data_IF_962370080430
#
_entry.id   IF_962370080430
#
_cell.length_a   1.000
_cell.length_b   1.000
_cell.length_c   1.000
_cell.angle_alpha   90.00
_cell.angle_beta   90.00
_cell.angle_gamma   90.00
#
_symmetry.space_group_name_H-M   'P 1'
#
loop_
_entity.id
_entity.type
_entity.pdbx_description
1 polymer ?
#
# COMPACT_ATOMS: atom_id res chain seq x y z
N UNK A 1 23.43 -2.25 8.01
CA UNK A 1 21.92 -1.49 7.62
C UNK A 1 20.86 -1.78 7.55
N UNK A 2 20.08 -1.46 8.06
CA UNK A 2 18.36 -1.52 8.15
C UNK A 2 17.63 -0.90 6.59
N UNK A 3 17.16 -2.14 6.38
CA UNK A 3 16.10 -1.29 4.87
C UNK A 3 14.74 -0.30 5.83
N UNK A 4 14.31 0.92 4.75
CA UNK A 4 13.41 1.43 5.59
C UNK A 4 12.17 0.78 4.52
N UNK A 5 11.44 0.18 5.34
CA UNK A 5 9.69 -0.31 4.27
C UNK A 5 8.58 0.42 5.01
N UNK A 6 8.10 1.33 4.31
CA UNK A 6 6.92 2.95 4.30
C UNK A 6 5.63 1.56 4.04
N UNK A 7 4.88 2.02 3.76
CA UNK A 7 3.40 1.52 3.91
C UNK A 7 2.14 3.31 3.71
N UNK A 8 1.55 3.27 2.69
CA UNK A 8 0.36 4.33 2.78
C UNK A 8 -0.61 4.47 1.75
N UNK A 9 -1.70 4.03 2.49
CA UNK A 9 -2.93 4.22 1.58
C UNK A 9 -3.03 5.56 1.01
N UNK A 10 -3.22 6.01 -0.01
CA UNK A 10 -2.92 7.42 -0.50
C UNK A 10 -4.98 7.95 -0.53
N UNK A 11 -5.44 7.39 -0.35
CA UNK A 11 -6.95 7.45 -0.73
C UNK A 11 -7.37 8.57 -1.79
N UNK A 12 -7.09 7.82 -2.88
CA UNK A 12 -7.49 8.41 -4.28
C UNK A 12 -6.57 9.55 -4.71
N UNK A 13 -5.73 10.27 -3.40
CA UNK A 13 -5.29 11.72 -3.25
C UNK A 13 -5.93 12.09 -3.05
N UNK A 14 -6.64 11.83 -2.17
CA UNK A 14 -7.73 13.20 -1.37
C UNK A 14 -7.13 13.36 -0.02
N UNK A 15 -7.89 14.34 0.63
CA UNK A 15 -7.48 14.58 1.90
C UNK A 15 -8.61 14.49 3.21
N UNK A 16 -8.55 14.58 4.26
CA UNK A 16 -9.23 14.47 5.17
C UNK A 16 -9.16 15.88 5.75
N UNK A 17 -10.69 16.28 5.95
CA UNK A 17 -12.02 15.98 5.21
C UNK A 17 -11.17 16.18 3.51
N UNK A 18 -12.28 15.37 2.64
CA UNK A 18 -12.06 15.52 1.31
C UNK A 18 -12.05 16.73 0.52
N UNK A 19 -10.96 16.95 0.04
CA UNK A 19 -10.48 18.16 -1.17
C UNK A 19 -11.14 18.13 -2.23
N UNK A 20 -11.25 19.02 -3.33
CA UNK A 20 -11.84 19.26 -4.50
C UNK A 20 -10.46 18.59 -5.34
N UNK A 21 -9.34 18.86 -5.32
CA UNK A 21 -8.41 19.11 -5.91
C UNK A 21 -7.50 17.77 -5.05
N UNK A 22 -6.80 16.74 -6.38
CA UNK A 22 -5.71 15.55 -6.16
C UNK A 22 -4.59 16.32 -5.57
N UNK A 23 -4.31 15.52 -4.30
CA UNK A 23 -2.62 15.74 -3.88
C UNK A 23 -1.74 15.06 -4.14
N UNK A 24 -2.47 13.72 -4.82
CA UNK A 24 -1.78 12.70 -5.16
C UNK A 24 0.25 12.72 -5.17
N UNK A 25 0.52 13.74 -5.76
CA UNK A 25 1.84 13.79 -6.37
C UNK A 25 2.77 14.26 -4.97
N UNK A 26 1.69 15.24 -4.43
CA UNK A 26 2.30 15.67 -2.97
C UNK A 26 2.64 15.04 -2.13
N UNK A 27 1.40 13.60 -1.78
CA UNK A 27 1.62 12.86 -0.92
C UNK A 27 2.67 11.71 -1.70
N UNK A 28 2.86 11.26 -2.79
CA UNK A 28 4.22 10.52 -3.12
C UNK A 28 5.33 10.97 -2.93
N UNK A 29 5.52 12.56 -3.39
CA UNK A 29 6.68 13.26 -2.85
C UNK A 29 7.30 12.98 -1.30
N UNK A 30 5.85 13.80 -0.81
CA UNK A 30 6.31 13.59 0.94
C UNK A 30 6.42 12.20 1.32
N UNK A 31 5.73 11.18 0.83
CA UNK A 31 6.53 9.70 1.20
C UNK A 31 7.79 9.19 0.95
N UNK A 32 8.16 9.83 -0.25
CA UNK A 32 9.15 9.46 -0.63
C UNK A 32 10.66 10.40 -0.27
N UNK A 33 10.57 11.59 0.51
CA UNK A 33 11.21 12.24 0.50
C UNK A 33 12.35 12.05 1.21
N UNK A 34 12.68 11.44 1.93
CA UNK A 34 13.88 10.63 2.77
C UNK A 34 14.28 9.45 2.65
N UNK A 35 13.95 9.53 1.11
CA UNK A 35 14.06 8.28 0.27
C UNK A 35 13.98 6.86 1.28
N UNK A 36 13.02 6.13 1.45
CA UNK A 36 12.42 4.76 1.71
C UNK A 36 12.79 4.01 0.82
N UNK A 37 13.75 2.37 1.38
CA UNK A 37 14.11 1.56 0.22
C UNK A 37 12.72 0.87 -0.37
N UNK A 38 12.40 0.78 0.55
CA UNK A 38 10.59 0.34 -0.34
C UNK A 38 9.42 0.76 0.58
N UNK A 39 8.00 0.88 -0.52
CA UNK A 39 6.67 2.27 -0.47
C UNK A 39 5.73 1.24 -1.01
N UNK A 40 5.39 0.90 0.00
CA UNK A 40 3.83 0.03 -1.01
C UNK A 40 2.76 1.02 -0.60
N UNK A 41 2.26 1.09 -1.97
CA UNK A 41 1.02 2.85 -1.86
C UNK A 41 -0.20 1.19 -2.22
N UNK A 42 -1.12 1.93 -1.34
CA UNK A 42 -2.63 1.49 -1.69
C UNK A 42 -3.58 2.47 -2.23
N UNK A 43 -4.90 2.57 -2.75
CA UNK A 43 -5.56 3.45 -3.56
C UNK A 43 -5.30 4.40 -4.26
N UNK A 44 -4.35 3.53 -5.19
CA UNK A 44 -3.45 4.36 -6.67
C UNK A 44 -4.40 4.76 -7.57
N UNK A 45 -4.51 5.69 -8.33
CA UNK A 45 -5.55 5.48 -9.54
C UNK A 45 -4.29 5.21 -10.87
N UNK A 46 -5.36 4.65 -11.46
CA UNK A 46 -4.30 3.72 -12.64
C UNK A 46 -3.64 4.80 -13.79
N UNK A 47 -4.52 5.73 -14.01
CA UNK A 47 -3.93 7.37 -14.62
C UNK A 47 -2.62 7.42 -13.92
N UNK A 48 -1.99 7.36 -12.60
CA UNK A 48 -1.11 7.93 -12.01
C UNK A 48 0.23 7.12 -11.74
N UNK A 49 0.16 5.85 -12.48
CA UNK A 49 0.71 4.64 -12.51
C UNK A 49 2.34 4.98 -13.06
N UNK A 50 2.09 5.98 -14.32
CA UNK A 50 2.95 6.53 -15.42
C UNK A 50 3.62 7.23 -14.21
N UNK A 51 3.38 8.21 -14.17
CA UNK A 51 4.14 9.67 -13.12
C UNK A 51 4.65 8.86 -11.94
N UNK A 52 4.21 7.95 -10.98
CA UNK A 52 4.67 7.67 -10.19
C UNK A 52 6.15 7.37 -9.82
N UNK A 53 6.68 6.80 -10.56
CA UNK A 53 8.20 6.71 -10.89
C UNK A 53 9.22 8.55 -11.00
N UNK A 54 8.32 9.32 -11.84
CA UNK A 54 8.84 10.36 -11.85
C UNK A 54 8.93 11.52 -10.37
N UNK A 55 7.54 11.16 -9.98
CA UNK A 55 7.20 12.08 -8.80
C UNK A 55 8.16 11.18 -7.48
N UNK A 56 8.31 9.96 -7.50
CA UNK A 56 8.93 9.78 -5.79
C UNK A 56 10.48 9.02 -6.53
N UNK A 57 11.38 9.43 -7.37
CA UNK A 57 12.12 8.84 -8.21
C UNK A 57 12.51 7.14 -8.22
N UNK A 58 11.76 6.58 -7.64
CA UNK A 58 12.04 5.39 -7.55
C UNK A 58 10.95 4.48 -8.62
N UNK A 59 11.89 2.99 -8.58
CA UNK A 59 11.50 1.80 -9.48
C UNK A 59 10.06 1.62 -9.04
N UNK A 60 8.75 1.16 -10.02
CA UNK A 60 7.52 0.92 -9.50
C UNK A 60 7.16 -0.33 -10.39
N UNK A 61 6.50 -0.69 -9.37
CA UNK A 61 5.69 -2.50 -9.29
C UNK A 61 4.59 -2.21 -9.13
N UNK A 62 3.67 -2.64 -10.10
CA UNK A 62 1.96 -2.45 -9.75
C UNK A 62 1.02 -3.48 -10.43
N UNK A 63 0.08 -3.67 -9.57
CA UNK A 63 -1.31 -4.48 -10.13
C UNK A 63 -2.33 -3.50 -10.08
N UNK A 64 -3.18 -3.59 -10.96
CA UNK A 64 -4.61 -2.89 -10.90
C UNK A 64 -5.48 -3.50 -10.55
N UNK A 65 -6.38 -3.36 -9.50
CA UNK A 65 -7.35 -4.02 -8.69
C UNK A 65 -8.48 -3.87 -9.29
N UNK A 66 -8.84 -2.57 -9.98
CA UNK A 66 -9.94 -2.25 -10.82
C UNK A 66 -9.71 -1.80 -11.87
N UNK A 67 -10.46 -1.93 -12.91
CA UNK A 67 -10.35 -0.81 -14.37
C UNK A 67 -11.26 0.44 -14.14
N UNK A 68 -10.61 1.72 -14.70
CA UNK A 68 -11.47 2.56 -15.18
C UNK A 68 -12.55 2.50 -15.61
N UNK A 69 -13.60 2.50 -15.99
CA UNK A 69 -14.69 2.94 -16.75
C UNK A 69 -14.48 4.01 -17.83
N UNK A 70 -13.75 4.65 -17.53
CA UNK A 70 -13.12 6.02 -18.52
C UNK A 70 -11.87 5.59 -19.17
N UNK A 71 -11.43 5.84 -20.81
CA UNK A 71 -9.93 6.20 -21.00
C UNK A 71 -9.62 6.50 -20.21
N UNK A 72 -8.48 6.68 -19.85
CA UNK A 72 -7.07 6.91 -18.87
C UNK A 72 -6.63 8.33 -19.27
N UNK A 73 -6.79 9.36 -20.19
CA UNK A 73 -6.84 10.65 -19.84
C UNK A 73 -7.60 11.48 -19.69
N UNK A 74 -9.24 10.81 -19.82
CA UNK A 74 -10.41 11.51 -19.66
C UNK A 74 -10.33 10.92 -17.81
N UNK A 75 -10.13 10.00 -17.29
CA UNK A 75 -9.65 9.62 -16.03
C UNK A 75 -9.24 10.20 -15.25
N UNK A 76 -7.75 10.55 -15.76
CA UNK A 76 -7.20 11.86 -14.60
C UNK A 76 -7.52 13.06 -15.01
N UNK A 77 -7.82 13.17 -16.05
CA UNK A 77 -8.38 14.86 -15.97
C UNK A 77 -9.98 15.45 -14.86
N UNK A 78 -10.78 14.18 -14.99
CA UNK A 78 -11.73 14.53 -13.77
C UNK A 78 -11.19 14.07 -12.51
N UNK A 79 -10.56 13.22 -12.15
CA UNK A 79 -9.94 13.01 -11.01
C UNK A 79 -9.21 14.10 -10.58
N UNK A 80 -8.62 14.76 -11.46
CA UNK A 80 -7.21 15.60 -11.12
C UNK A 80 -8.78 17.08 -10.62
N UNK A 81 -9.51 17.46 -11.19
CA UNK A 81 -10.53 18.30 -11.13
C UNK A 81 -11.56 18.20 -10.09
N UNK A 82 -11.79 16.94 -9.98
CA UNK A 82 -12.90 16.69 -8.59
C UNK A 82 -13.13 15.41 -8.12
N UNK A 83 -11.86 15.17 -6.78
CA UNK A 83 -12.29 14.07 -6.02
C UNK A 83 -13.48 14.08 -5.39
N UNK A 84 -14.75 14.43 -5.28
CA UNK A 84 -15.40 14.09 -4.68
C UNK A 84 -16.56 13.41 -4.69
N UNK A 85 -16.89 13.09 -6.37
CA UNK A 85 -18.05 12.44 -6.94
C UNK A 85 -17.91 11.19 -7.65
N UNK A 86 -16.65 10.92 -7.79
CA UNK A 86 -16.71 9.87 -8.90
C UNK A 86 -15.22 8.51 -8.08
N UNK A 87 -15.18 8.21 -7.25
CA UNK A 87 -14.13 7.79 -6.20
C UNK A 87 -13.77 6.63 -6.39
N UNK A 88 -14.74 5.82 -6.94
CA UNK A 88 -13.30 4.58 -7.23
C UNK A 88 -14.41 3.48 -8.23
N UNK A 89 -15.25 4.34 -9.32
CA UNK A 89 -15.74 3.38 -10.31
C UNK A 89 -15.24 3.91 -11.65
N UNK A 90 -15.46 5.39 -11.74
CA UNK A 90 -14.53 6.39 -12.65
C UNK A 90 -12.99 6.22 -12.77
N UNK A 91 -12.35 6.17 -11.73
CA UNK A 91 -10.93 6.61 -12.19
C UNK A 91 -10.31 4.79 -12.31
N UNK A 92 -10.83 3.90 -11.38
CA UNK A 92 -10.11 2.29 -11.03
C UNK A 92 -9.54 2.72 -10.13
N UNK A 93 -8.60 1.41 -9.51
CA UNK A 93 -7.73 0.86 -8.52
C UNK A 93 -6.41 0.29 -8.76
N UNK A 94 -5.58 0.76 -8.40
CA UNK A 94 -4.27 -0.27 -8.03
C UNK A 94 -3.32 -0.02 -6.72
N UNK A 95 -2.53 -0.71 -6.71
CA UNK A 95 -1.62 -0.87 -5.92
C UNK A 95 0.01 -1.15 -6.08
N UNK A 96 0.72 -0.14 -5.65
CA UNK A 96 2.11 -0.17 -5.92
C UNK A 96 3.30 -0.73 -4.99
N UNK A 97 3.85 -0.68 -5.53
CA UNK A 97 5.54 -1.38 -4.68
C UNK A 97 6.76 -0.17 -5.13
N UNK A 98 7.15 0.61 -4.57
CA UNK A 98 7.99 1.58 -5.44
C UNK A 98 9.61 1.13 -4.52
N UNK A 99 10.54 1.14 -5.39
CA UNK A 99 11.76 0.30 -4.89
C UNK A 99 12.87 1.52 -4.99
N UNK A 100 13.98 1.65 -3.93
CA UNK A 100 14.90 2.26 -3.98
C UNK A 100 15.38 1.92 -5.75
N UNK A 101 16.26 2.66 -6.21
CA UNK A 101 17.13 2.57 -7.74
C UNK A 101 18.14 1.55 -7.66
N UNK A 102 18.71 1.04 -6.56
CA UNK A 102 19.58 0.02 -6.32
C UNK A 102 19.09 -1.46 -6.07
N UNK A 103 17.33 -1.35 -5.86
CA UNK A 103 17.01 -2.64 -5.47
C UNK A 103 16.08 -3.25 -6.75
N UNK A 104 16.70 -3.94 -7.79
CA UNK A 104 16.19 -4.10 -8.99
C UNK A 104 15.49 -5.59 -8.07
N UNK A 105 14.82 -5.95 -8.71
CA UNK A 105 13.35 -6.95 -8.48
C UNK A 105 13.62 -8.46 -9.08
N UNK A 106 13.88 -9.18 -8.89
CA UNK A 106 14.21 -10.92 -9.65
C UNK A 106 12.99 -11.16 -10.50
N UNK A 107 11.37 -11.07 -9.54
CA UNK A 107 10.23 -11.74 -9.97
C UNK A 107 9.54 -10.63 -9.53
N UNK A 108 8.05 -10.25 -9.86
CA UNK A 108 6.78 -9.85 -9.15
C UNK A 108 5.59 -10.84 -9.83
N UNK A 109 5.32 -10.97 -8.68
CA UNK A 109 4.13 -11.91 -8.70
C UNK A 109 2.64 -11.28 -7.96
N UNK A 110 1.54 -11.85 -8.23
CA UNK A 110 0.33 -11.14 -7.70
C UNK A 110 -0.33 -12.64 -7.68
N UNK A 111 -1.38 -12.41 -6.37
CA UNK A 111 -2.62 -12.70 -6.04
C UNK A 111 -3.69 -12.29 -5.42
N UNK A 112 -4.92 -12.98 -6.40
CA UNK A 112 -6.28 -12.18 -5.36
C UNK A 112 -6.73 -12.87 -4.26
N UNK A 113 -6.81 -11.94 -3.35
CA UNK A 113 -6.84 -12.37 -1.93
C UNK A 113 -8.07 -12.51 -1.70
N UNK A 114 -9.43 -11.47 -2.43
CA UNK A 114 -10.94 -12.16 -1.76
C UNK A 114 -11.51 -13.36 -2.34
N UNK A 115 -12.46 -13.79 -1.52
CA UNK A 115 -13.36 -14.93 -1.93
C UNK A 115 -14.12 -14.37 -2.63
N UNK A 116 -13.40 -13.50 -3.96
CA UNK A 116 -14.58 -13.58 -5.55
C UNK A 116 -15.11 -11.70 -5.51
N UNK A 117 -15.24 -11.43 -4.30
CA UNK A 117 -15.92 -10.32 -4.07
C UNK A 117 -16.35 -9.37 -5.70
N UNK A 118 -17.52 -8.55 -5.54
CA UNK A 118 -17.29 -7.54 -7.05
C UNK A 118 -16.30 -6.60 -7.04
N UNK A 119 -15.39 -6.29 -6.26
CA UNK A 119 -14.13 -5.49 -6.17
C UNK A 119 -13.44 -6.46 -5.40
N UNK A 120 -12.48 -7.09 -6.33
CA UNK A 120 -10.82 -7.49 -6.20
C UNK A 120 -10.02 -7.23 -5.88
N UNK A 121 -9.66 -7.89 -4.35
CA UNK A 121 -8.41 -7.67 -3.43
C UNK A 121 -7.32 -8.52 -3.78
N UNK A 122 -5.95 -7.65 -3.76
CA UNK A 122 -4.90 -8.35 -4.44
C UNK A 122 -4.06 -7.76 -3.40
N UNK A 123 -2.96 -9.16 -3.37
CA UNK A 123 -1.71 -9.20 -2.60
C UNK A 123 -0.56 -9.30 -3.74
N UNK A 124 0.05 -7.99 -4.50
CA UNK A 124 1.07 -8.37 -5.25
C UNK A 124 2.77 -8.60 -4.13
N UNK A 125 3.86 -9.62 -4.86
CA UNK A 125 4.95 -9.46 -4.32
C UNK A 125 5.67 -9.68 -5.01
N UNK A 126 7.02 -8.44 -4.75
CA UNK A 126 8.28 -8.58 -5.38
C UNK A 126 9.51 -9.25 -4.89
N UNK A 127 10.11 -10.12 -5.12
CA UNK A 127 11.34 -10.78 -5.00
C UNK A 127 12.20 -9.59 -5.07
N UNK A 128 13.62 -9.63 -4.42
CA UNK A 128 14.37 -8.97 -4.13
C UNK A 128 15.33 -10.21 -3.78
N UNK A 129 16.31 -10.03 -4.21
CA UNK A 129 17.67 -11.22 -3.81
C UNK A 129 17.77 -11.44 -2.54
N UNK A 130 17.19 -10.57 -1.46
CA UNK A 130 17.50 -10.93 -0.09
C UNK A 130 16.79 -10.82 0.72
N UNK A 131 15.13 -10.47 0.03
CA UNK A 131 13.96 -10.71 0.71
C UNK A 131 13.06 -10.65 -0.11
N UNK A 132 11.70 -10.90 0.31
CA UNK A 132 10.26 -10.27 -0.45
C UNK A 132 8.99 -9.51 0.24
N UNK A 133 9.21 -8.65 -0.62
CA UNK A 133 8.30 -8.02 -0.11
C UNK A 133 6.73 -7.79 -1.01
N UNK A 134 5.75 -8.03 0.23
CA UNK A 134 4.64 -8.33 -0.33
C UNK A 134 3.77 -6.53 0.18
N UNK A 135 2.63 -6.59 -0.93
CA UNK A 135 1.94 -5.36 -0.80
C UNK A 135 0.61 -5.68 -0.56
N UNK A 136 -0.72 -5.16 -0.11
CA UNK A 136 -2.08 -5.49 -0.19
C UNK A 136 -2.82 -4.53 0.19
N UNK A 137 -4.19 -4.35 0.07
CA UNK A 137 -5.49 -3.67 0.40
C UNK A 137 -6.41 -4.54 0.59
N UNK A 138 -6.50 -5.01 1.68
CA UNK A 138 -7.65 -6.23 2.42
C UNK A 138 -9.16 -5.46 2.14
N UNK A 139 -10.26 -6.10 2.43
CA UNK A 139 -11.33 -5.31 1.96
C UNK A 139 -11.76 -5.09 3.64
N UNK A 140 -12.26 -3.71 3.66
CA UNK A 140 -13.10 -3.01 4.41
C UNK A 140 -14.24 -3.39 4.57
N UNK A 141 -14.65 -4.22 5.73
CA UNK A 141 -15.82 -4.73 6.24
C UNK A 141 -15.64 -5.20 7.28
N UNK A 142 -15.75 -4.15 8.41
CA UNK A 142 -15.77 -3.95 9.89
C UNK A 142 -16.97 -4.49 10.67
N UNK A 143 -17.36 -5.03 10.12
CA UNK A 143 -19.08 -6.08 10.81
C UNK A 143 -18.55 -7.58 11.12
N UNK A 144 -17.81 -8.00 10.13
CA UNK A 144 -17.06 -9.28 9.94
C UNK A 144 -15.86 -9.44 9.52
N UNK A 145 -14.86 -8.73 10.78
CA UNK A 145 -13.18 -8.74 10.26
C UNK A 145 -12.92 -10.24 10.65
N UNK A 146 -13.11 -11.42 10.46
CA UNK A 146 -13.01 -12.35 9.98
C UNK A 146 -12.81 -12.60 7.97
N UNK A 147 -13.45 -11.49 7.72
CA UNK A 147 -13.09 -11.54 6.20
C UNK A 147 -11.76 -11.29 5.73
N UNK A 148 -11.60 -9.78 6.76
CA UNK A 148 -9.85 -9.16 6.18
C UNK A 148 -9.11 -9.84 6.74
N UNK A 149 -9.44 -10.48 7.93
CA UNK A 149 -8.17 -11.60 8.57
C UNK A 149 -8.14 -13.06 7.64
N UNK A 150 -8.67 -13.33 6.86
CA UNK A 150 -8.45 -14.60 6.06
C UNK A 150 -7.72 -13.99 4.59
N UNK A 151 -8.15 -12.79 4.74
CA UNK A 151 -7.58 -12.37 3.18
C UNK A 151 -5.91 -11.61 3.54
N UNK A 152 -5.67 -11.79 5.18
CA UNK A 152 -4.11 -11.50 5.28
C UNK A 152 -3.42 -12.67 5.15
N UNK A 153 -4.38 -13.35 5.79
CA UNK A 153 -3.59 -15.07 5.92
C UNK A 153 -3.26 -15.75 4.82
N UNK A 154 -4.31 -15.45 3.95
CA UNK A 154 -3.69 -16.03 2.31
C UNK A 154 -2.56 -14.64 1.91
N UNK A 155 -2.51 -13.31 2.35
CA UNK A 155 -1.68 -12.77 1.52
C UNK A 155 -0.15 -13.12 2.18
N UNK A 156 -0.10 -13.36 3.60
CA UNK A 156 1.38 -14.16 4.55
C UNK A 156 1.47 -15.40 3.86
N UNK A 157 0.54 -16.50 3.72
CA UNK A 157 1.30 -17.46 2.73
C UNK A 157 1.63 -17.63 0.89
N UNK A 158 0.80 -16.54 0.44
CA UNK A 158 1.47 -16.15 -0.54
C UNK A 158 2.82 -15.88 -0.65
N UNK A 159 2.91 -14.17 0.04
CA UNK A 159 4.25 -14.09 0.12
C UNK A 159 5.07 -14.77 0.46
N UNK A 160 5.36 -16.04 1.63
CA UNK A 160 5.54 -16.76 2.35
C UNK A 160 6.15 -17.83 0.74
N UNK A 161 5.33 -18.68 0.37
CA UNK A 161 5.53 -19.20 -0.96
C UNK A 161 6.28 -18.16 -2.11
N UNK A 162 6.47 -17.19 -2.46
CA UNK A 162 7.49 -16.50 -3.44
C UNK A 162 8.27 -16.55 -2.72
N UNK A 163 8.62 -15.98 -1.56
CA UNK A 163 9.98 -16.08 -0.40
C UNK A 163 10.99 -17.18 -0.52
N UNK A 164 10.13 -18.58 -1.15
CA UNK A 164 11.17 -19.95 -1.30
C UNK A 164 12.47 -19.58 -0.21
N UNK A 165 11.94 -19.31 1.02
CA UNK A 165 12.64 -19.37 2.46
C UNK A 165 13.50 -17.92 2.80
N UNK A 166 13.41 -17.55 1.71
CA UNK A 166 13.80 -15.61 1.91
C UNK A 166 13.08 -15.12 2.88
N UNK A 167 13.88 -14.03 3.95
CA UNK A 167 13.00 -13.20 4.74
C UNK A 167 11.55 -12.38 3.61
N UNK A 168 10.65 -12.14 4.90
CA UNK A 168 10.12 -11.27 4.37
C UNK A 168 9.54 -10.17 5.16
N UNK A 169 8.54 -9.24 3.88
CA UNK A 169 7.69 -8.01 4.68
C UNK A 169 6.31 -7.55 3.82
N UNK A 170 5.19 -7.73 4.83
CA UNK A 170 4.19 -8.04 4.15
C UNK A 170 3.68 -6.31 4.62
N UNK A 171 3.54 -5.47 3.58
CA UNK A 171 2.90 -4.42 4.22
C UNK A 171 1.59 -3.77 3.13
N UNK A 172 0.48 -3.08 4.11
CA UNK A 172 -0.85 -2.54 3.29
C UNK A 172 -1.72 -1.84 4.09
N UNK A 173 -2.89 -1.79 4.02
CA UNK A 173 -3.87 -1.33 4.62
C UNK A 173 -4.30 -2.96 4.49
N UNK A 174 -4.27 -3.03 5.83
CA UNK A 174 -5.32 -4.43 6.20
C UNK A 174 -6.81 -4.08 6.68
N UNK A 175 -7.07 -3.07 6.70
CA UNK A 175 -8.56 -2.73 7.19
C UNK A 175 -9.26 -3.25 8.43
N UNK A 176 -8.24 -3.71 8.97
CA UNK A 176 -8.27 -4.42 10.44
C UNK A 176 -7.89 -4.60 11.61
N UNK A 177 -7.68 -4.23 12.65
CA UNK A 177 -6.92 -3.85 14.38
C UNK A 177 -6.60 -5.30 14.41
N UNK A 178 -5.47 -5.20 15.44
CA UNK A 178 -4.55 -6.32 15.55
C UNK A 178 -5.66 -7.18 16.86
N UNK A 179 -6.94 -6.73 17.76
CA UNK A 179 -7.30 -7.48 18.31
C UNK A 179 -8.30 -8.35 17.58
N UNK A 180 -8.93 -8.37 16.42
CA UNK A 180 -9.57 -8.96 15.30
C UNK A 180 -8.64 -10.06 14.63
N UNK A 181 -7.17 -10.11 14.85
CA UNK A 181 -6.39 -10.98 13.47
C UNK A 181 -5.85 -11.74 14.38
N UNK A 182 -5.93 -12.95 14.52
CA UNK A 182 -5.14 -14.04 14.59
C UNK A 182 -3.70 -14.01 14.68
N UNK A 183 -2.62 -13.90 15.34
CA UNK A 183 -0.98 -14.04 15.13
C UNK A 183 -0.80 -15.05 13.78
N UNK A 184 0.12 -14.23 13.33
CA UNK A 184 0.26 -14.91 11.96
C UNK A 184 1.97 -15.41 12.38
N UNK A 185 1.65 -16.99 12.56
CA UNK A 185 2.93 -17.53 12.62
C UNK A 185 4.53 -17.35 12.05
N UNK A 186 5.19 -16.65 12.64
CA UNK A 186 6.74 -16.39 12.54
C UNK A 186 6.89 -14.87 11.83
N UNK A 187 5.36 -13.97 12.05
CA UNK A 187 5.70 -12.74 11.27
C UNK A 187 5.87 -11.96 12.91
N UNK A 188 6.13 -10.30 12.37
CA UNK A 188 6.17 -9.74 13.54
C UNK A 188 4.98 -9.35 14.00
N UNK A 189 4.72 -8.64 14.85
CA UNK A 189 3.37 -8.20 15.70
C UNK A 189 2.65 -7.00 15.07
N UNK A 190 1.43 -7.20 14.86
CA UNK A 190 0.75 -6.53 14.52
C UNK A 190 0.48 -4.71 14.94
N UNK A 191 0.47 -3.65 13.74
CA UNK A 191 0.00 -1.98 14.73
C UNK A 191 -0.84 -2.05 15.79
N UNK A 192 -1.15 -0.86 16.16
CA UNK A 192 -2.19 -0.35 17.22
C UNK A 192 -3.40 0.01 15.97
N UNK A 193 -3.06 -0.23 14.48
CA UNK A 193 -4.23 0.36 14.10
C UNK A 193 -4.30 -0.46 12.69
N UNK A 194 -4.90 0.05 10.84
CA UNK A 194 -5.20 -1.26 10.21
C UNK A 194 -4.25 -1.06 9.60
N UNK A 195 -3.44 -0.05 9.06
CA UNK A 195 -2.14 0.16 8.61
C UNK A 195 -0.83 -0.88 8.75
N UNK A 196 -0.06 -1.90 8.36
CA UNK A 196 0.59 -2.19 9.10
C UNK A 196 2.04 -2.55 7.81
N UNK A 197 3.20 -2.95 8.79
CA UNK A 197 4.67 -3.71 7.70
C UNK A 197 4.64 -4.55 8.94
N UNK A 198 4.59 -5.79 8.10
CA UNK A 198 4.37 -7.12 9.02
C UNK A 198 6.20 -7.94 8.04
N UNK A 199 7.11 -8.07 9.69
CA UNK A 199 8.37 -8.88 8.92
C UNK A 199 8.51 -10.35 9.32
N UNK A 200 9.16 -10.83 8.43
CA UNK A 200 9.25 -12.51 9.05
C UNK A 200 10.67 -12.91 8.58
N UNK A 201 11.16 -13.13 9.23
CA UNK A 201 12.84 -13.61 8.82
C UNK A 201 13.97 -12.83 9.55
N UNK A 202 13.65 -11.57 9.83
CA UNK A 202 14.17 -10.36 10.11
C UNK A 202 14.29 -9.89 11.62
N UNK A 203 15.15 -9.10 12.00
CA UNK A 203 14.77 -8.45 13.28
C UNK A 203 14.27 -6.82 12.13
N UNK A 204 13.00 -6.29 13.28
CA UNK A 204 12.79 -4.79 13.01
C UNK A 204 12.65 -3.98 13.93
N UNK A 205 12.86 -3.11 13.62
CA UNK A 205 11.93 -1.74 14.65
C UNK A 205 10.50 -1.86 15.09
N UNK A 206 9.99 -1.63 16.14
CA UNK A 206 8.57 -1.50 16.22
C UNK A 206 7.76 -0.16 15.23
N UNK A 207 6.79 -0.71 15.05
CA UNK A 207 6.40 0.05 13.74
C UNK A 207 5.95 1.56 14.22
N UNK A 208 6.10 2.15 13.15
CA UNK A 208 6.10 3.65 13.32
C UNK A 208 4.82 4.54 12.87
N UNK A 209 4.01 4.88 13.46
CA UNK A 209 3.11 5.70 12.48
C UNK A 209 3.48 7.37 12.34
N UNK A 210 3.19 7.73 11.44
CA UNK A 210 3.72 9.10 11.32
C UNK A 210 2.02 10.45 12.14
N UNK A 211 2.82 11.15 12.65
CA UNK A 211 2.06 12.19 13.24
C UNK A 211 1.79 13.22 12.57
N UNK A 212 -0.11 13.47 12.92
CA UNK A 212 -0.61 14.38 11.79
C UNK A 212 0.09 15.49 11.05
N UNK A 213 0.93 16.47 11.92
CA UNK A 213 1.61 17.26 11.81
C UNK A 213 2.53 17.09 10.64
N UNK A 214 3.17 16.08 10.30
CA UNK A 214 4.03 15.33 9.23
C UNK A 214 3.29 15.79 7.84
N UNK A 215 2.00 15.64 8.08
CA UNK A 215 1.06 15.15 7.02
C UNK A 215 -0.30 16.07 6.90
N UNK A 216 0.19 17.54 7.21
CA UNK A 216 -0.59 18.40 7.14
C UNK A 216 0.00 19.51 6.28
N UNK A 217 -0.73 19.49 5.18
CA UNK A 217 -0.46 20.42 3.74
C UNK A 217 -1.21 21.60 3.25
N UNK A 218 -1.30 22.79 3.49
CA UNK A 218 -1.93 23.91 3.46
C UNK A 218 -3.46 23.22 3.74
N UNK A 219 -3.56 23.11 4.89
CA UNK A 219 -4.45 23.50 6.12
C UNK A 219 -5.90 22.27 6.03
N UNK A 220 -5.25 21.09 5.27
CA UNK A 220 -5.71 19.69 4.61
C UNK A 220 -4.69 18.65 5.29
N UNK A 221 -5.06 17.40 5.71
CA UNK A 221 -4.59 16.23 6.30
C UNK A 221 -4.27 15.67 4.96
N UNK A 222 -3.10 14.85 4.46
CA UNK A 222 -2.86 14.50 3.32
C UNK A 222 -3.40 12.81 3.89
N UNK A 223 -4.37 12.70 3.19
CA UNK A 223 -4.87 10.93 2.87
C UNK A 223 -5.67 11.23 4.94
N UNK A 224 -6.95 10.16 4.52
CA UNK A 224 -7.38 9.74 6.07
C UNK A 224 -6.83 8.71 6.65
N UNK A 225 -5.93 8.10 6.34
CA UNK A 225 -4.46 7.05 6.32
C UNK A 225 -3.31 7.97 7.12
N UNK A 226 -3.16 7.45 7.73
CA UNK A 226 -1.30 7.92 7.96
C UNK A 226 -0.30 6.81 7.66
N UNK A 227 1.11 7.27 7.43
CA UNK A 227 1.83 6.64 6.57
C UNK A 227 2.55 5.53 7.67
N UNK A 228 2.80 4.29 7.55
CA UNK A 228 3.82 3.78 8.72
C UNK A 228 4.84 2.81 7.89
N UNK A 229 5.59 3.08 9.05
CA UNK A 229 7.28 2.39 8.53
C UNK A 229 7.33 1.79 9.53
N UNK A 230 8.85 0.28 9.53
CA UNK A 230 9.82 -0.15 9.59
C UNK A 230 11.14 -0.12 9.36
N UNK A 231 11.78 -0.44 10.10
CA UNK A 231 13.58 -0.59 9.81
C UNK A 231 13.47 -2.02 10.27
N UNK A 232 14.20 -2.71 8.78
CA UNK A 232 14.27 -4.30 8.86
C UNK A 232 15.85 -4.52 9.05
N UNK A 233 16.38 -5.49 9.15
CA UNK A 233 17.64 -5.88 9.40
C UNK A 233 18.72 -6.42 10.35
#
# INVERSE_FOLDING_TARGET
>A
MGLLVRSWNLFHGNTSPPGWRSRLEAMVRLASADRPDVLCLQEVPPWALRPLGTWSGMTVRSVVTRRSLLPRRLAGAVTRLHNGLFRSALAGQANAILLAPALEPLEHRSLRIDDRRPEPRFCHAVRLPELVVGNLHATNEFRRPEIPAAEIARAGAFVTDVSSGLPCVLAGDFNVRSEHVRELPGWSALGPGIDHVLVRGLNATPLRVWPLERRLVGGAVLSDHAPVEVRVG
#
